data_IF_674622359917
#
_entry.id   IF_674622359917
#
_cell.length_a   1.000
_cell.length_b   1.000
_cell.length_c   1.000
_cell.angle_alpha   90.00
_cell.angle_beta   90.00
_cell.angle_gamma   90.00
#
_symmetry.space_group_name_H-M   'P 1'
#
loop_
_entity.id
_entity.type
_entity.pdbx_description
1 polymer ?
#
# COMPACT_ATOMS: atom_id res chain seq x y z
N UNK A 1 13.26 29.20 -59.39
CA UNK A 1 14.50 28.26 -59.04
C UNK A 1 14.22 27.46 -59.05
N UNK A 2 13.53 26.57 -60.40
CA UNK A 2 13.10 25.32 -60.36
C UNK A 2 14.56 24.23 -59.79
N UNK A 3 14.43 23.18 -58.42
CA UNK A 3 15.34 22.20 -58.21
C UNK A 3 14.45 21.09 -58.76
N UNK A 4 14.81 20.63 -59.80
CA UNK A 4 15.65 19.48 -60.58
C UNK A 4 15.54 18.07 -59.82
N UNK A 5 14.73 17.75 -59.44
CA UNK A 5 14.81 16.49 -58.58
C UNK A 5 15.58 15.33 -59.14
N UNK A 6 16.48 14.34 -58.99
CA UNK A 6 17.22 13.19 -59.36
C UNK A 6 17.28 12.11 -58.48
N UNK A 7 16.60 11.10 -58.84
CA UNK A 7 16.87 10.08 -57.75
C UNK A 7 17.98 9.37 -57.28
N UNK A 8 19.47 9.69 -58.30
CA UNK A 8 20.23 9.72 -58.14
C UNK A 8 21.47 10.68 -57.03
N UNK A 9 20.60 11.69 -56.91
CA UNK A 9 20.68 13.00 -56.30
C UNK A 9 20.52 12.78 -54.67
N UNK A 10 19.03 11.79 -54.41
CA UNK A 10 18.28 11.39 -53.27
C UNK A 10 19.26 10.06 -52.74
N UNK A 11 19.68 9.44 -53.59
CA UNK A 11 20.61 8.27 -52.91
C UNK A 11 21.87 9.31 -52.21
N UNK A 12 22.76 9.95 -53.42
CA UNK A 12 23.31 10.64 -52.79
C UNK A 12 22.95 11.25 -51.39
N UNK A 13 22.32 11.67 -50.80
CA UNK A 13 22.19 12.27 -49.52
C UNK A 13 21.52 11.58 -48.62
N UNK A 14 20.90 10.14 -48.80
CA UNK A 14 20.57 9.06 -47.90
C UNK A 14 22.04 8.56 -47.51
N UNK A 15 23.33 8.43 -48.47
CA UNK A 15 24.53 8.15 -48.15
C UNK A 15 25.07 8.69 -47.18
N UNK A 16 25.33 10.33 -47.31
CA UNK A 16 25.86 11.00 -46.62
C UNK A 16 25.36 11.18 -44.31
N UNK A 17 24.03 10.98 -44.71
CA UNK A 17 23.55 10.37 -43.51
C UNK A 17 23.40 9.37 -42.95
N UNK A 18 23.70 8.48 -43.97
CA UNK A 18 24.22 6.95 -42.74
C UNK A 18 25.78 6.96 -43.44
N UNK A 19 26.54 8.15 -43.39
CA UNK A 19 27.70 7.56 -43.30
C UNK A 19 28.56 7.40 -41.71
N UNK A 20 29.63 6.46 -41.92
CA UNK A 20 30.02 5.75 -41.08
C UNK A 20 28.88 4.69 -39.91
N UNK A 21 28.05 4.64 -40.32
CA UNK A 21 27.25 2.73 -40.55
C UNK A 21 26.88 2.23 -41.18
N UNK A 22 26.87 1.11 -40.71
CA UNK A 22 26.61 -0.02 -41.02
C UNK A 22 25.04 0.02 -42.19
N UNK A 23 25.15 -0.25 -43.25
CA UNK A 23 23.70 -0.24 -43.84
C UNK A 23 24.22 -1.24 -45.39
N UNK A 24 23.21 -1.60 -46.13
CA UNK A 24 23.63 -2.78 -47.33
C UNK A 24 23.07 -1.95 -48.38
N UNK A 25 23.62 -1.61 -49.75
CA UNK A 25 23.63 -1.10 -50.76
C UNK A 25 23.92 -1.98 -51.57
N UNK A 26 22.59 -2.22 -52.89
CA UNK A 26 22.51 -3.22 -53.98
C UNK A 26 22.22 -2.59 -55.08
N UNK A 27 22.67 -2.59 -56.15
CA UNK A 27 22.25 -2.64 -57.99
C UNK A 27 22.00 -3.37 -58.47
N UNK A 28 20.53 -3.22 -58.70
CA UNK A 28 19.59 -4.54 -59.57
C UNK A 28 19.32 -4.08 -60.92
N UNK A 29 19.78 -5.01 -61.64
CA UNK A 29 19.20 -4.74 -63.07
C UNK A 29 17.86 -4.89 -63.04
N UNK A 30 16.66 -4.11 -63.99
CA UNK A 30 15.79 -4.14 -64.41
C UNK A 30 15.32 -4.86 -65.51
N UNK A 31 14.46 -5.87 -65.89
CA UNK A 31 14.57 -6.40 -67.34
C UNK A 31 14.59 -5.40 -68.33
N UNK A 32 14.18 -3.84 -68.36
CA UNK A 32 14.86 -3.22 -69.09
C UNK A 32 16.03 -2.39 -69.31
N UNK A 33 16.78 -2.96 -68.76
CA UNK A 33 18.60 -2.64 -68.64
C UNK A 33 18.60 -1.40 -68.42
N UNK A 34 17.63 -1.07 -66.96
CA UNK A 34 17.98 -0.13 -66.45
C UNK A 34 18.64 -0.22 -64.89
N UNK A 35 19.56 0.18 -64.66
CA UNK A 35 19.55 0.19 -63.07
C UNK A 35 19.32 0.51 -61.86
N UNK A 36 19.01 0.23 -60.79
CA UNK A 36 18.24 0.62 -59.77
C UNK A 36 18.77 0.81 -58.32
N UNK A 37 19.60 1.67 -57.81
CA UNK A 37 20.05 1.35 -56.26
C UNK A 37 18.78 0.89 -55.20
N UNK A 38 19.25 0.00 -54.71
CA UNK A 38 18.26 -0.54 -53.55
C UNK A 38 19.28 -0.34 -52.12
N UNK A 39 18.88 0.73 -51.17
CA UNK A 39 19.57 0.57 -49.85
C UNK A 39 18.87 0.34 -48.94
N UNK A 40 19.01 -0.89 -48.21
CA UNK A 40 18.42 -1.89 -47.14
C UNK A 40 18.89 -0.88 -45.52
N UNK A 41 18.20 -0.08 -44.70
CA UNK A 41 18.56 0.60 -43.44
C UNK A 41 17.61 -0.15 -42.24
N UNK A 42 18.07 0.10 -41.20
CA UNK A 42 16.76 0.11 -39.93
C UNK A 42 15.83 1.25 -40.25
N UNK A 43 14.44 0.73 -39.34
CA UNK A 43 13.86 1.53 -39.37
C UNK A 43 14.09 3.02 -38.58
N UNK A 44 15.07 2.97 -37.70
CA UNK A 44 15.89 4.40 -37.01
C UNK A 44 16.52 5.16 -38.07
N UNK A 45 16.97 4.20 -38.82
CA UNK A 45 18.09 5.13 -40.43
C UNK A 45 17.24 5.75 -41.24
N UNK A 46 15.95 4.76 -41.35
CA UNK A 46 15.10 5.50 -42.33
C UNK A 46 14.33 6.46 -41.91
N UNK A 47 13.99 6.47 -40.97
CA UNK A 47 13.31 7.63 -39.57
C UNK A 47 14.17 9.41 -39.88
N UNK A 48 15.93 9.05 -39.81
CA UNK A 48 16.08 10.07 -39.89
C UNK A 48 16.63 10.45 -41.19
N UNK A 49 16.75 10.13 -42.18
CA UNK A 49 16.63 10.34 -43.60
C UNK A 49 15.21 11.01 -43.84
N UNK A 50 13.92 10.60 -43.34
CA UNK A 50 12.94 11.26 -43.59
C UNK A 50 12.46 12.32 -43.13
N UNK A 51 13.57 12.74 -41.73
CA UNK A 51 13.51 14.12 -40.93
C UNK A 51 13.97 14.85 -41.58
N UNK A 52 15.61 14.31 -42.46
CA UNK A 52 16.48 15.30 -43.07
C UNK A 52 15.56 15.53 -44.08
N UNK A 53 15.48 14.86 -45.08
CA UNK A 53 14.85 15.65 -46.25
C UNK A 53 13.15 15.44 -46.64
N UNK A 54 12.24 15.34 -45.98
CA UNK A 54 10.76 15.57 -45.57
C UNK A 54 10.88 16.88 -44.67
N UNK A 55 10.05 17.78 -45.40
CA UNK A 55 10.04 19.10 -44.97
C UNK A 55 8.65 18.72 -43.87
N UNK A 56 8.01 17.90 -44.66
CA UNK A 56 6.33 17.43 -43.66
C UNK A 56 7.07 17.15 -42.30
N UNK A 57 7.80 15.82 -42.49
CA UNK A 57 8.13 14.78 -41.26
C UNK A 57 9.12 15.40 -40.25
N UNK A 58 9.78 16.40 -41.16
CA UNK A 58 10.77 17.04 -39.56
C UNK A 58 9.70 18.42 -39.18
N UNK A 59 8.51 19.05 -39.44
CA UNK A 59 8.19 19.89 -38.87
C UNK A 59 7.19 19.25 -37.88
N UNK A 60 6.60 17.85 -38.36
CA UNK A 60 5.59 17.04 -36.99
C UNK A 60 6.54 16.38 -36.21
N UNK A 61 7.95 16.25 -36.19
CA UNK A 61 8.84 15.62 -35.52
C UNK A 61 8.81 16.97 -34.27
N UNK A 62 9.42 17.72 -35.02
CA UNK A 62 9.57 19.55 -34.23
C UNK A 62 8.60 19.53 -33.44
N UNK A 63 7.26 19.75 -33.94
CA UNK A 63 5.78 20.20 -33.31
C UNK A 63 5.74 18.80 -31.76
N UNK A 64 6.13 17.72 -32.12
CA UNK A 64 5.48 16.46 -31.57
C UNK A 64 6.88 16.94 -30.29
N UNK A 65 7.86 17.22 -30.59
CA UNK A 65 9.04 17.63 -29.64
C UNK A 65 8.78 19.16 -28.29
N UNK A 66 7.59 20.01 -29.14
CA UNK A 66 8.07 21.18 -28.43
C UNK A 66 7.07 20.65 -27.64
N UNK A 67 6.05 20.17 -28.21
CA UNK A 67 4.64 19.71 -27.34
C UNK A 67 5.34 18.49 -26.15
N UNK A 68 6.02 17.75 -26.28
CA UNK A 68 6.41 17.08 -25.21
C UNK A 68 7.64 17.97 -24.21
N UNK A 69 8.49 18.92 -24.80
CA UNK A 69 9.23 20.18 -23.91
C UNK A 69 7.82 20.53 -23.03
N UNK A 70 6.96 21.15 -23.48
CA UNK A 70 5.80 22.02 -22.63
C UNK A 70 5.30 21.18 -21.72
N UNK A 71 5.03 19.49 -21.63
CA UNK A 71 4.31 18.87 -21.19
C UNK A 71 5.27 18.57 -20.16
N UNK A 72 7.21 18.81 -20.40
CA UNK A 72 7.77 18.12 -19.22
C UNK A 72 7.97 19.40 -18.51
N UNK A 73 7.82 20.43 -19.03
CA UNK A 73 8.31 21.91 -18.20
C UNK A 73 6.80 22.27 -17.41
N UNK A 74 5.72 21.81 -17.72
CA UNK A 74 4.44 21.82 -17.19
C UNK A 74 4.25 20.79 -15.53
N UNK A 75 5.51 19.55 -16.31
CA UNK A 75 5.09 18.64 -15.51
C UNK A 75 6.34 18.45 -14.35
N UNK A 76 7.30 19.11 -14.53
CA UNK A 76 8.83 19.51 -13.70
C UNK A 76 8.67 20.06 -12.84
N UNK A 77 7.46 21.09 -12.79
CA UNK A 77 7.53 21.99 -10.81
C UNK A 77 6.11 21.05 -10.30
N UNK A 78 5.35 19.47 -10.87
CA UNK A 78 4.26 19.18 -10.18
C UNK A 78 4.18 17.48 -10.07
N UNK A 79 5.60 16.81 -10.45
CA UNK A 79 4.78 15.33 -10.26
C UNK A 79 5.72 14.74 -9.06
N UNK A 80 6.72 15.41 -8.25
CA UNK A 80 6.96 14.74 -6.61
C UNK A 80 6.34 15.23 -6.09
N UNK A 81 6.74 16.28 -5.49
CA UNK A 81 6.20 17.21 -4.29
C UNK A 81 4.91 17.23 -4.27
N UNK A 82 3.69 17.31 -4.70
CA UNK A 82 2.99 17.08 -5.32
C UNK A 82 1.91 16.00 -4.16
N UNK A 83 2.62 14.88 -4.75
CA UNK A 83 2.23 13.23 -4.13
C UNK A 83 2.38 13.52 -2.39
N UNK A 84 4.27 14.15 -2.11
CA UNK A 84 4.49 14.38 -1.10
C UNK A 84 3.07 15.06 0.14
N UNK A 85 3.38 16.47 -0.52
CA UNK A 85 2.70 17.11 0.01
C UNK A 85 1.06 16.43 -0.07
N UNK A 86 0.47 16.25 -1.13
CA UNK A 86 -0.62 15.40 -0.63
C UNK A 86 -1.02 14.63 0.65
N UNK A 87 0.16 13.54 0.75
CA UNK A 87 0.31 12.42 1.57
C UNK A 87 0.55 13.54 3.28
N UNK A 88 1.16 13.97 3.05
CA UNK A 88 1.62 15.10 4.35
C UNK A 88 0.29 15.41 4.89
N UNK A 89 -0.44 16.02 3.76
CA UNK A 89 -1.33 16.73 4.42
C UNK A 89 -2.60 16.53 4.87
N UNK A 90 -3.35 14.65 4.18
CA UNK A 90 -3.77 13.67 4.39
C UNK A 90 -3.74 13.57 5.85
N UNK A 91 -2.08 13.24 5.90
CA UNK A 91 -1.58 12.85 7.74
C UNK A 91 -2.06 13.53 8.59
N UNK A 92 -1.63 14.45 8.01
CA UNK A 92 -2.25 15.83 8.87
C UNK A 92 -3.48 15.94 9.39
N UNK A 93 -4.34 16.26 8.63
CA UNK A 93 -5.94 15.79 8.74
C UNK A 93 -6.20 14.73 9.91
N UNK A 94 -5.65 13.47 9.50
CA UNK A 94 -6.28 12.53 9.77
C UNK A 94 -5.90 12.75 10.88
N UNK A 95 -4.38 12.79 12.10
CA UNK A 95 -4.49 13.29 12.86
C UNK A 95 -5.35 14.43 13.80
N UNK A 96 -5.44 15.06 12.99
CA UNK A 96 -6.56 16.28 13.73
C UNK A 96 -7.74 15.56 13.75
N UNK A 97 -8.11 14.68 13.04
CA UNK A 97 -9.40 14.42 13.41
C UNK A 97 -9.47 13.30 14.45
N UNK A 98 -8.66 12.74 14.36
CA UNK A 98 -8.07 10.81 15.68
C UNK A 98 -8.11 12.52 16.89
N UNK A 99 -7.43 13.30 16.99
CA UNK A 99 -7.33 14.01 18.12
C UNK A 99 -9.13 14.89 18.46
N UNK A 100 -9.73 15.41 17.53
CA UNK A 100 -11.11 14.92 17.64
C UNK A 100 -11.86 14.25 18.25
N UNK A 101 -11.65 13.33 17.77
CA UNK A 101 -12.63 11.54 18.01
C UNK A 101 -12.19 11.89 19.97
N UNK A 102 -10.77 11.81 20.51
CA UNK A 102 -10.43 11.63 21.52
C UNK A 102 -10.95 12.62 22.39
N UNK A 103 -10.76 13.76 22.17
CA UNK A 103 -11.65 14.79 22.93
C UNK A 103 -13.32 14.95 22.95
N UNK A 104 -14.03 14.14 22.11
CA UNK A 104 -15.43 13.73 22.38
C UNK A 104 -15.71 12.42 23.05
N UNK A 105 -14.68 11.50 23.14
CA UNK A 105 -14.49 10.54 24.24
C UNK A 105 -13.86 10.61 25.41
N UNK A 106 -13.32 11.44 26.26
CA UNK A 106 -12.66 11.87 26.82
C UNK A 106 -12.11 10.69 27.96
N UNK A 107 -13.08 9.67 28.39
CA UNK A 107 -13.08 8.54 29.83
C UNK A 107 -12.73 7.49 28.52
N UNK A 108 -12.16 7.08 27.18
CA UNK A 108 -11.93 6.46 26.99
C UNK A 108 -10.07 6.06 27.02
N UNK A 109 -10.01 4.68 27.33
CA UNK A 109 -8.79 3.98 28.05
C UNK A 109 -7.32 4.63 26.90
N UNK A 110 -6.51 4.36 27.74
CA UNK A 110 -5.23 5.25 26.98
C UNK A 110 -4.93 4.08 25.80
N UNK A 111 -5.23 2.80 26.39
CA UNK A 111 -5.00 1.34 25.17
C UNK A 111 -5.64 1.56 24.29
N UNK A 112 -6.46 1.96 24.29
CA UNK A 112 -7.86 2.00 23.65
C UNK A 112 -7.62 3.29 22.37
N UNK A 113 -7.20 4.47 22.83
CA UNK A 113 -6.77 5.52 22.45
C UNK A 113 -5.51 5.32 21.29
N UNK A 114 -4.52 4.44 21.77
CA UNK A 114 -3.65 3.28 21.18
C UNK A 114 -3.51 2.97 19.93
N UNK A 115 -4.43 2.06 20.32
CA UNK A 115 -5.03 0.93 19.10
C UNK A 115 -5.98 1.73 18.01
N UNK A 116 -6.74 2.37 18.49
CA UNK A 116 -7.58 3.03 17.49
C UNK A 116 -6.56 4.45 16.43
N UNK A 117 -5.79 5.00 17.29
CA UNK A 117 -4.56 5.90 16.81
C UNK A 117 -3.53 4.97 15.73
N UNK A 118 -3.02 3.75 16.27
CA UNK A 118 -2.54 3.13 15.28
C UNK A 118 -3.15 2.37 14.35
N UNK A 119 -4.36 2.11 14.48
CA UNK A 119 -5.37 1.41 13.20
C UNK A 119 -5.46 2.62 12.10
N UNK A 120 -5.46 3.92 12.23
CA UNK A 120 -5.51 4.90 11.38
C UNK A 120 -4.39 5.49 10.87
N UNK A 121 -3.09 5.40 11.28
CA UNK A 121 -2.12 5.97 11.04
C UNK A 121 -0.93 5.30 10.44
N UNK A 122 -0.77 3.96 11.28
CA UNK A 122 0.09 2.83 10.24
C UNK A 122 -0.01 2.44 8.90
N UNK A 123 -1.46 2.33 8.52
CA UNK A 123 -1.89 1.94 7.08
C UNK A 123 -1.48 3.29 6.47
N UNK A 124 -1.96 4.56 6.50
CA UNK A 124 -1.44 5.85 5.88
C UNK A 124 0.10 5.79 5.76
N UNK A 125 1.05 5.35 6.86
CA UNK A 125 2.47 5.86 6.66
C UNK A 125 3.12 4.42 6.07
N UNK A 126 2.48 3.58 5.90
CA UNK A 126 2.95 2.49 5.12
C UNK A 126 4.17 1.45 5.85
N UNK A 127 4.22 1.68 7.33
CA UNK A 127 5.04 1.49 8.05
C UNK A 127 4.55 1.60 9.66
N UNK A 128 4.92 0.98 10.43
CA UNK A 128 4.81 0.59 11.81
C UNK A 128 5.19 1.93 12.55
N UNK A 129 4.71 3.09 12.40
CA UNK A 129 4.70 4.08 13.39
C UNK A 129 4.61 4.85 14.57
N UNK A 130 3.04 3.85 14.97
CA UNK A 130 2.47 4.09 16.39
C UNK A 130 2.42 2.07 16.55
N UNK A 131 2.88 2.04 17.54
CA UNK A 131 3.02 0.44 18.35
C UNK A 131 1.92 0.14 18.83
N UNK A 132 1.30 -1.17 18.48
CA UNK A 132 -0.10 -1.60 19.66
C UNK A 132 0.62 -1.80 20.61
N UNK A 133 -0.41 -1.52 21.55
CA UNK A 133 -0.30 -1.61 23.36
C UNK A 133 -0.36 -3.39 23.25
N UNK A 134 1.05 -3.88 24.33
CA UNK A 134 1.29 -5.02 24.25
C UNK A 134 0.23 -5.46 24.90
N UNK A 135 -0.45 -6.34 25.05
CA UNK A 135 -1.57 -7.58 25.80
C UNK A 135 -0.67 -7.87 26.54
N UNK A 136 -0.84 -7.58 27.95
CA UNK A 136 0.48 -8.55 28.77
C UNK A 136 -0.45 -9.62 29.41
N UNK A 137 -1.83 -9.95 29.70
CA UNK A 137 -2.57 -10.34 30.18
C UNK A 137 -3.86 -10.52 29.36
N UNK A 138 -4.18 -11.44 29.09
CA UNK A 138 -5.57 -12.74 28.87
C UNK A 138 -6.49 -12.65 29.94
N UNK A 139 -7.74 -12.35 29.68
CA UNK A 139 -8.69 -12.39 30.53
C UNK A 139 -9.96 -13.18 30.05
N UNK A 140 -9.89 -14.65 30.27
CA UNK A 140 -11.19 -15.85 29.98
C UNK A 140 -12.58 -15.38 30.93
N UNK A 141 -13.54 -15.27 30.43
CA UNK A 141 -14.24 -15.50 30.64
C UNK A 141 -14.66 -17.04 31.83
N UNK A 142 -15.62 -16.63 32.58
CA UNK A 142 -16.21 -18.28 33.84
C UNK A 142 -16.84 -19.18 32.77
N UNK A 143 -17.10 -19.17 31.41
CA UNK A 143 -17.68 -19.95 30.19
C UNK A 143 -16.23 -20.33 29.62
N UNK A 144 -15.25 -19.66 28.99
CA UNK A 144 -14.02 -20.11 28.71
C UNK A 144 -13.04 -21.13 29.52
N UNK A 145 -13.32 -20.72 31.20
CA UNK A 145 -12.64 -21.15 31.69
C UNK A 145 -13.41 -22.83 32.29
N UNK A 146 -14.78 -22.36 31.83
CA UNK A 146 -15.59 -24.24 32.27
C UNK A 146 -15.41 -25.10 31.44
N UNK A 147 -15.09 -24.48 29.67
CA UNK A 147 -14.56 -25.42 29.07
C UNK A 147 -13.57 -25.78 28.91
N UNK A 148 -12.34 -25.46 29.32
CA UNK A 148 -10.59 -25.57 29.67
C UNK A 148 -10.98 -26.25 30.78
N UNK A 149 -11.58 -26.43 31.86
CA UNK A 149 -11.79 -27.57 32.89
C UNK A 149 -12.76 -28.52 32.74
N UNK A 150 -13.31 -28.61 31.41
CA UNK A 150 -14.34 -29.80 31.72
C UNK A 150 -15.70 -29.84 32.96
N UNK A 151 -16.14 -28.45 33.45
CA UNK A 151 -16.75 -27.81 34.18
C UNK A 151 -17.58 -27.07 33.71
N UNK A 152 -19.07 -27.02 34.32
CA UNK A 152 -20.28 -25.94 33.82
C UNK A 152 -19.54 -23.93 34.61
N UNK A 153 -19.80 -23.45 34.13
CA UNK A 153 -19.67 -21.92 34.22
C UNK A 153 -20.12 -21.47 35.78
N UNK A 154 -21.72 -22.14 36.29
CA UNK A 154 -22.02 -22.04 37.29
C UNK A 154 -21.14 -22.21 38.34
N UNK A 155 -20.63 -23.79 38.03
CA UNK A 155 -19.58 -24.53 39.01
C UNK A 155 -18.30 -23.71 39.58
N UNK A 156 -17.90 -22.89 38.69
CA UNK A 156 -16.67 -21.87 38.83
C UNK A 156 -16.71 -20.76 39.54
N UNK A 157 -18.16 -20.08 38.98
CA UNK A 157 -19.07 -19.29 39.41
C UNK A 157 -19.25 -19.23 41.17
N UNK A 158 -19.42 -20.82 41.56
CA UNK A 158 -19.37 -20.45 43.05
C UNK A 158 -18.02 -21.36 44.03
N UNK A 159 -16.92 -21.28 42.96
CA UNK A 159 -15.93 -21.95 43.75
C UNK A 159 -15.08 -20.34 43.55
N UNK A 160 -15.15 -20.01 42.96
CA UNK A 160 -14.51 -18.45 42.90
C UNK A 160 -15.11 -17.90 43.94
N UNK A 161 -16.40 -17.54 44.59
CA UNK A 161 -16.64 -17.12 45.66
C UNK A 161 -16.89 -17.56 47.27
N UNK A 162 -16.83 -19.14 46.93
CA UNK A 162 -16.47 -19.30 48.24
C UNK A 162 -14.68 -19.93 48.48
N UNK A 163 -13.98 -19.37 47.77
CA UNK A 163 -12.66 -19.50 48.17
C UNK A 163 -12.33 -17.92 47.91
N UNK A 164 -13.02 -17.04 48.22
CA UNK A 164 -12.64 -15.62 47.49
C UNK A 164 -11.64 -15.16 46.31
N UNK A 165 -11.86 -16.06 45.16
CA UNK A 165 -10.96 -15.76 44.17
C UNK A 165 -11.54 -14.41 43.53
N UNK A 166 -12.34 -13.90 43.79
CA UNK A 166 -12.51 -12.76 42.86
C UNK A 166 -11.79 -11.23 43.40
N UNK A 167 -10.61 -10.95 43.79
CA UNK A 167 -9.80 -10.27 43.90
C UNK A 167 -9.12 -9.85 42.45
N UNK A 168 -8.59 -8.60 42.64
CA UNK A 168 -7.40 -8.10 41.57
C UNK A 168 -6.37 -9.10 41.09
N UNK A 169 -5.57 -9.44 42.23
CA UNK A 169 -5.20 -10.71 41.84
C UNK A 169 -4.99 -11.70 40.84
N UNK A 170 -6.59 -11.97 40.64
CA UNK A 170 -6.58 -13.25 40.07
C UNK A 170 -7.91 -13.00 38.60
N UNK A 171 -7.66 -11.68 38.53
CA UNK A 171 -8.62 -11.14 37.46
C UNK A 171 -8.87 -9.97 37.63
N UNK A 172 -10.28 -8.87 36.59
CA UNK A 172 -10.86 -7.87 36.76
C UNK A 172 -12.13 -8.20 36.33
N UNK A 173 -13.02 -7.13 36.95
CA UNK A 173 -14.32 -6.62 36.96
C UNK A 173 -14.13 -6.00 35.41
N UNK A 174 -14.96 -6.48 34.17
CA UNK A 174 -15.60 -5.87 33.03
C UNK A 174 -17.04 -5.79 32.93
N UNK A 175 -17.03 -4.40 32.41
CA UNK A 175 -18.54 -4.11 32.01
C UNK A 175 -18.64 -4.86 30.84
N UNK A 176 -20.21 -5.23 30.90
CA UNK A 176 -20.80 -6.72 29.96
C UNK A 176 -21.62 -6.37 29.71
N UNK A 177 -22.57 -7.09 28.60
CA UNK A 177 -24.06 -6.75 28.12
C UNK A 177 -25.06 -8.05 29.15
N UNK A 178 -25.84 -7.70 29.83
CA UNK A 178 -26.87 -8.73 29.95
C UNK A 178 -27.39 -10.02 29.43
N UNK A 179 -27.27 -11.35 29.82
CA UNK A 179 -27.60 -12.41 28.55
C UNK A 179 -29.07 -11.74 27.60
N UNK A 180 -29.76 -11.67 28.92
CA UNK A 180 -31.19 -11.54 28.83
C UNK A 180 -31.75 -10.02 28.54
N UNK A 181 -31.32 -8.69 28.71
CA UNK A 181 -31.54 -7.66 29.17
C UNK A 181 -30.94 -6.39 28.36
N UNK A 182 -31.22 -5.54 28.42
CA UNK A 182 -30.68 -4.25 27.35
C UNK A 182 -29.27 -3.56 28.84
N UNK A 183 -30.01 -3.51 30.54
CA UNK A 183 -28.64 -3.54 31.07
C UNK A 183 -27.27 -3.77 30.87
N UNK A 184 -26.72 -3.09 31.19
CA UNK A 184 -24.97 -3.28 31.46
C UNK A 184 -25.13 -3.47 33.32
N UNK A 185 -23.66 -5.03 32.93
CA UNK A 185 -23.70 -5.79 34.33
C UNK A 185 -22.51 -6.42 34.45
N UNK A 186 -21.64 -5.73 35.49
CA UNK A 186 -20.09 -6.25 36.26
C UNK A 186 -19.91 -7.85 36.15
N UNK A 187 -19.15 -8.18 35.28
CA UNK A 187 -18.52 -9.68 35.03
C UNK A 187 -17.31 -9.61 35.13
N UNK A 188 -17.16 -10.71 35.91
CA UNK A 188 -15.61 -11.17 36.54
C UNK A 188 -15.50 -12.21 35.27
N UNK A 189 -13.53 -11.42 35.04
CA UNK A 189 -12.68 -12.49 34.31
C UNK A 189 -11.71 -12.61 34.73
N UNK A 190 -10.90 -14.12 34.43
CA UNK A 190 -10.09 -14.89 35.05
C UNK A 190 -8.71 -14.39 34.64
N UNK A 191 -7.43 -13.93 34.91
CA UNK A 191 -6.53 -14.07 34.55
C UNK A 191 -5.57 -15.37 34.66
N UNK A 192 -4.36 -15.38 33.89
CA UNK A 192 -3.78 -16.83 34.02
C UNK A 192 -3.42 -17.69 35.21
N UNK A 193 -3.86 -16.62 36.18
CA UNK A 193 -3.27 -16.77 37.63
C UNK A 193 -4.45 -17.61 38.46
N UNK A 194 -5.78 -16.63 38.12
CA UNK A 194 -7.00 -17.10 38.73
C UNK A 194 -7.58 -18.59 37.86
N UNK A 195 -7.35 -18.51 36.63
CA UNK A 195 -7.22 -20.30 36.18
C UNK A 195 -6.54 -21.22 36.89
N UNK A 196 -5.27 -20.97 36.92
CA UNK A 196 -4.55 -21.93 37.77
C UNK A 196 -5.28 -22.35 39.46
N UNK A 197 -5.85 -20.93 39.65
CA UNK A 197 -6.16 -21.76 41.27
C UNK A 197 -7.45 -22.47 41.15
N UNK A 198 -8.32 -21.80 40.35
CA UNK A 198 -9.37 -22.81 39.94
C UNK A 198 -8.74 -24.12 39.44
N UNK A 199 -8.09 -24.37 38.80
CA UNK A 199 -7.66 -25.62 38.24
C UNK A 199 -7.31 -26.70 39.65
N UNK A 200 -6.18 -26.15 40.20
CA UNK A 200 -5.88 -26.51 41.33
C UNK A 200 -7.48 -26.59 42.68
N UNK A 201 -8.02 -25.85 42.30
CA UNK A 201 -9.63 -26.43 43.45
C UNK A 201 -10.54 -27.39 42.69
N UNK A 202 -10.42 -27.45 41.58
CA UNK A 202 -11.37 -28.32 40.83
C UNK A 202 -10.44 -29.48 40.92
N UNK A 203 -9.09 -29.82 40.18
CA UNK A 203 -8.41 -31.02 40.22
C UNK A 203 -7.90 -31.59 41.58
N UNK A 204 -7.58 -30.31 42.10
CA UNK A 204 -6.81 -30.85 43.38
C UNK A 204 -7.76 -32.04 44.71
N UNK A 205 -8.95 -31.20 44.76
CA UNK A 205 -9.85 -31.77 45.07
C UNK A 205 -9.94 -33.59 44.60
N UNK A 206 -10.09 -33.85 43.67
CA UNK A 206 -9.98 -35.14 43.27
C UNK A 206 -8.91 -35.94 43.52
N UNK A 207 -7.79 -36.13 44.82
CA UNK A 207 -6.95 -36.45 44.78
C UNK A 207 -7.27 -36.69 46.42
N UNK A 208 -7.95 -37.48 46.76
CA UNK A 208 -7.90 -38.15 47.95
C UNK A 208 -8.58 -39.22 48.15
#
# INVERSE_FOLDING_TARGET
MSRRFRNNKFIEKIEDELDGEHYTKSVVQKANKTSMVIIEMSIKQALRVAARESKAVRRSLVDQLESMQEAHIKSGKSASGLVEYRQARTLKMTVEAVTNLFDLMPNLAPEAKQTAAASIINPLVGFNAIPLPAIEEHYYSAGEVAEQLGVTANKIGRIANANNLKTEQYGKFFLDKSAHSSKQVEAFRYNAEGVKALQHLIHGSNVA
#
